data_IF_218991995213
#
_entry.id   IF_218991995213
#
_cell.length_a   1.000
_cell.length_b   1.000
_cell.length_c   1.000
_cell.angle_alpha   90.00
_cell.angle_beta   90.00
_cell.angle_gamma   90.00
#
_symmetry.space_group_name_H-M   'P 1'
#
loop_
_entity.id
_entity.type
_entity.pdbx_description
1 polymer ?
#
# COMPACT_ATOMS: atom_id res chain seq x y z
N UNK A 1 16.24 -17.63 12.28
CA UNK A 1 17.18 -16.93 10.99
C UNK A 1 17.13 -15.53 11.84
N UNK A 2 17.82 -14.85 12.12
CA UNK A 2 17.63 -13.44 12.29
C UNK A 2 17.23 -12.64 11.67
N UNK A 3 15.95 -12.03 11.36
CA UNK A 3 14.92 -11.12 10.65
C UNK A 3 16.18 -9.96 10.75
N UNK A 4 16.50 -10.14 8.94
CA UNK A 4 16.76 -8.93 9.12
C UNK A 4 16.83 -7.51 9.02
N UNK A 5 16.92 -6.52 10.12
CA UNK A 5 16.56 -5.18 10.71
C UNK A 5 16.01 -3.98 9.84
N UNK A 6 16.84 -4.19 8.41
CA UNK A 6 16.30 -3.48 7.22
C UNK A 6 14.77 -3.85 6.81
N UNK A 7 14.60 -4.96 6.49
CA UNK A 7 13.29 -5.69 6.59
C UNK A 7 11.76 -5.18 6.89
N UNK A 8 11.87 -4.67 8.33
CA UNK A 8 10.88 -4.90 8.91
C UNK A 8 9.72 -3.84 8.15
N UNK A 9 8.52 -4.27 8.97
CA UNK A 9 7.33 -3.20 8.64
C UNK A 9 7.08 -2.35 9.82
N UNK A 10 6.78 -1.17 9.38
CA UNK A 10 6.72 0.12 9.53
C UNK A 10 6.07 0.12 10.90
N UNK A 11 4.84 -0.41 11.44
CA UNK A 11 3.87 -1.25 12.13
C UNK A 11 4.94 -1.28 13.45
N UNK A 12 5.15 -3.00 12.78
CA UNK A 12 6.11 -3.13 14.21
C UNK A 12 7.69 -2.83 14.00
N UNK A 13 8.25 -1.95 13.51
CA UNK A 13 9.28 -1.44 13.69
C UNK A 13 9.29 -0.35 15.00
N UNK A 14 7.98 0.43 15.02
CA UNK A 14 7.39 1.45 15.64
C UNK A 14 7.24 0.92 17.30
N UNK A 15 7.01 -0.78 17.54
CA UNK A 15 7.16 -1.04 18.92
C UNK A 15 8.39 -1.73 19.66
N UNK A 16 8.01 -0.98 20.90
CA UNK A 16 9.06 -1.23 21.96
C UNK A 16 9.55 -2.46 22.17
N UNK A 17 11.05 -3.21 21.93
CA UNK A 17 11.84 -4.35 22.11
C UNK A 17 10.47 -5.07 22.99
N UNK A 18 10.17 -4.90 24.03
CA UNK A 18 9.37 -5.75 25.16
C UNK A 18 8.04 -6.24 24.30
N UNK A 19 7.46 -5.12 23.50
CA UNK A 19 6.13 -5.76 23.14
C UNK A 19 6.56 -6.31 21.75
N UNK A 20 7.54 -5.92 21.08
CA UNK A 20 7.78 -6.58 19.56
C UNK A 20 7.81 -8.28 19.82
N UNK A 21 9.09 -8.09 20.76
CA UNK A 21 9.27 -9.98 21.34
C UNK A 21 7.92 -10.23 21.80
N UNK A 22 6.70 -9.80 22.60
CA UNK A 22 5.37 -10.42 22.91
C UNK A 22 4.62 -11.20 21.83
N UNK A 23 4.73 -9.86 20.40
CA UNK A 23 4.12 -10.49 19.13
C UNK A 23 4.63 -11.02 18.49
N UNK A 24 6.43 -11.11 18.32
CA UNK A 24 7.28 -12.14 17.56
C UNK A 24 6.73 -13.16 16.94
N UNK A 25 6.46 -14.00 18.28
CA UNK A 25 6.50 -15.37 18.42
C UNK A 25 4.82 -16.04 17.29
N UNK A 26 3.90 -14.75 17.26
CA UNK A 26 2.74 -14.99 16.59
C UNK A 26 2.55 -14.41 15.16
N UNK A 27 4.08 -14.47 14.51
CA UNK A 27 4.24 -13.32 13.42
C UNK A 27 4.99 -14.38 12.82
N UNK A 28 4.40 -15.41 11.57
CA UNK A 28 5.14 -16.30 10.29
C UNK A 28 5.67 -15.12 9.13
N UNK A 29 6.69 -15.44 8.10
CA UNK A 29 7.26 -14.80 7.40
C UNK A 29 6.08 -15.73 6.19
N UNK A 30 5.67 -15.11 5.55
CA UNK A 30 5.44 -15.29 4.00
C UNK A 30 5.76 -14.43 2.37
N UNK A 31 5.56 -15.67 1.63
CA UNK A 31 5.95 -14.69 0.49
C UNK A 31 4.39 -14.42 -0.65
N UNK A 32 3.94 -13.23 -0.52
CA UNK A 32 3.41 -13.28 -1.48
C UNK A 32 3.04 -13.35 -2.61
N UNK A 33 2.14 -14.23 -3.90
CA UNK A 33 2.79 -14.04 -4.90
C UNK A 33 2.16 -13.23 -5.66
N UNK A 34 2.27 -12.53 -6.77
CA UNK A 34 1.50 -11.71 -7.71
C UNK A 34 -0.03 -11.96 -7.51
N UNK A 35 -0.86 -11.10 -7.90
CA UNK A 35 -2.60 -11.57 -7.94
C UNK A 35 -3.38 -12.06 -7.15
N UNK A 36 -2.36 -12.51 -6.16
CA UNK A 36 -2.78 -13.51 -4.96
C UNK A 36 -4.18 -12.48 -4.37
N UNK A 37 -5.68 -13.30 -3.68
CA UNK A 37 -6.50 -12.46 -2.84
C UNK A 37 -6.10 -13.28 -1.80
N UNK A 38 -5.57 -12.07 -0.97
CA UNK A 38 -5.17 -12.05 0.43
C UNK A 38 -6.07 -12.05 1.46
N UNK A 39 -6.93 -10.88 1.11
CA UNK A 39 -8.36 -10.34 1.56
C UNK A 39 -9.68 -10.60 0.88
N UNK A 40 -10.46 -11.22 1.47
CA UNK A 40 -12.01 -11.54 -0.05
C UNK A 40 -13.18 -10.39 1.04
N UNK A 41 -13.51 -9.64 -0.12
CA UNK A 41 -14.34 -9.01 0.20
C UNK A 41 -15.77 -9.14 1.26
N UNK A 42 -16.30 -8.60 2.38
CA UNK A 42 -17.49 -9.09 3.14
C UNK A 42 -17.18 -10.34 3.91
N UNK A 43 -16.03 -11.16 3.84
CA UNK A 43 -15.57 -12.04 5.10
C UNK A 43 -15.00 -11.85 6.10
N UNK A 44 -15.22 -12.44 7.06
CA UNK A 44 -14.06 -12.58 8.37
C UNK A 44 -12.54 -13.03 8.05
N UNK A 45 -11.57 -12.20 8.00
CA UNK A 45 -10.13 -12.17 7.55
C UNK A 45 -9.87 -13.10 8.76
N UNK A 46 -8.91 -13.73 8.56
CA UNK A 46 -8.60 -14.89 9.96
C UNK A 46 -6.73 -14.18 10.11
N UNK A 47 -6.23 -13.54 8.95
CA UNK A 47 -5.05 -13.14 9.43
C UNK A 47 -4.96 -11.55 9.10
N UNK A 48 -4.33 -10.97 9.36
CA UNK A 48 -3.54 -9.87 9.45
C UNK A 48 -1.95 -10.15 8.76
N UNK A 49 -2.08 -8.99 7.59
CA UNK A 49 -0.65 -9.43 6.66
C UNK A 49 -0.14 -7.60 7.19
N UNK A 50 1.56 -8.19 7.44
CA UNK A 50 2.36 -6.52 7.68
C UNK A 50 3.09 -7.16 6.50
N UNK A 51 3.02 -6.29 5.50
CA UNK A 51 4.16 -6.52 4.62
C UNK A 51 5.20 -5.94 4.63
N UNK A 52 6.60 -6.23 4.07
CA UNK A 52 7.59 -5.77 4.17
C UNK A 52 8.12 -5.37 2.67
N UNK A 53 8.16 -6.08 1.95
CA UNK A 53 8.37 -5.64 0.29
C UNK A 53 7.69 -5.78 -0.33
N UNK A 54 6.34 -6.56 -0.08
CA UNK A 54 5.26 -6.32 -0.87
C UNK A 54 4.24 -5.46 -0.71
N UNK A 55 3.59 -5.07 -1.52
CA UNK A 55 2.16 -4.63 -1.78
C UNK A 55 0.85 -5.20 -1.80
N UNK A 56 -0.09 -5.12 -1.39
CA UNK A 56 -1.61 -5.18 -1.29
C UNK A 56 -2.32 -4.13 -1.83
N UNK A 57 -2.65 -4.22 -2.66
CA UNK A 57 -3.75 -3.05 -2.77
C UNK A 57 -5.37 -3.49 -2.73
N UNK A 58 -5.87 -2.48 -1.96
CA UNK A 58 -7.48 -2.38 -1.57
C UNK A 58 -8.45 -2.05 -2.54
N UNK A 59 -8.71 -2.82 -3.38
CA UNK A 59 -9.93 -2.94 -4.51
C UNK A 59 -11.20 -2.72 -4.11
N UNK A 60 -11.86 -1.76 -4.74
CA UNK A 60 -13.18 -1.64 -4.28
C UNK A 60 -14.28 -2.31 -5.93
N UNK A 61 -15.50 -2.85 -5.50
CA UNK A 61 -16.16 -3.05 -6.76
C UNK A 61 -16.98 -1.71 -7.56
N UNK A 62 -17.02 -1.44 -9.04
CA UNK A 62 -17.72 -0.35 -8.90
C UNK A 62 -19.25 -0.58 -9.73
N UNK A 63 -19.53 -2.08 -9.45
CA UNK A 63 -20.72 -2.15 -9.54
C UNK A 63 -21.17 -2.24 -11.40
N UNK A 64 -20.18 -2.52 -11.88
CA UNK A 64 -19.89 -2.88 -13.73
C UNK A 64 -19.17 -3.52 -13.90
N UNK A 65 -18.75 -4.87 -12.70
CA UNK A 65 -17.69 -5.53 -13.73
C UNK A 65 -16.52 -5.34 -13.13
N UNK A 66 -15.91 -3.63 -13.35
CA UNK A 66 -14.93 -2.87 -12.42
C UNK A 66 -14.36 -2.80 -11.08
N UNK A 67 -12.89 -2.69 -11.31
CA UNK A 67 -12.59 -2.43 -9.92
C UNK A 67 -11.65 -1.46 -9.66
N UNK A 68 -11.70 -0.83 -8.80
CA UNK A 68 -10.88 0.64 -8.57
C UNK A 68 -9.79 0.50 -7.31
N UNK A 69 -8.63 0.84 -7.30
CA UNK A 69 -8.14 0.73 -5.90
C UNK A 69 -8.39 1.66 -4.99
N UNK A 70 -8.97 1.36 -3.66
CA UNK A 70 -9.14 2.62 -2.69
C UNK A 70 -8.26 3.12 -2.04
N UNK A 71 -6.99 1.80 -1.50
CA UNK A 71 -6.08 2.06 -1.22
C UNK A 71 -4.95 0.93 -1.24
N UNK A 72 -3.66 1.12 -1.13
CA UNK A 72 -3.06 0.27 -1.04
C UNK A 72 -2.11 0.08 0.25
N UNK A 73 -1.97 -1.01 0.84
CA UNK A 73 -0.73 -1.01 2.23
C UNK A 73 0.50 -2.09 1.17
N UNK A 74 1.82 -1.13 2.34
CA UNK A 74 3.22 -1.81 2.06
C UNK A 74 3.45 -1.97 3.14
N UNK A 75 5.22 -2.06 3.26
CA UNK A 75 5.61 -1.75 4.48
C UNK A 75 5.53 -0.64 5.58
N UNK A 76 4.62 0.27 4.98
CA UNK A 76 3.75 1.37 6.17
C UNK A 76 2.91 0.88 6.94
N UNK A 77 2.36 -0.13 6.97
CA UNK A 77 1.18 -0.88 6.91
C UNK A 77 0.37 -2.09 7.47
N UNK A 78 -0.59 -2.35 7.75
CA UNK A 78 -0.96 -3.88 8.11
C UNK A 78 -2.19 -3.95 7.03
N UNK A 79 -2.40 -5.09 6.12
CA UNK A 79 -3.72 -5.39 5.56
C UNK A 79 -4.28 -6.08 6.40
N UNK A 80 -5.96 -6.70 6.35
CA UNK A 80 -6.83 -7.20 7.59
C UNK A 80 -7.14 -6.82 8.77
N UNK A 81 -6.48 -5.23 8.94
CA UNK A 81 -6.51 -5.13 10.95
C UNK A 81 -7.98 -4.70 10.96
N UNK A 82 -8.98 -4.64 9.94
CA UNK A 82 -10.54 -4.08 10.88
C UNK A 82 -11.44 -5.34 11.53
N UNK A 83 -10.25 -6.49 11.26
CA UNK A 83 -10.74 -7.82 12.07
C UNK A 83 -10.58 -7.70 13.04
N UNK A 84 -9.59 -7.23 13.69
CA UNK A 84 -9.30 -6.59 15.07
C UNK A 84 -10.52 -6.05 15.93
N UNK A 85 -11.43 -5.37 15.31
CA UNK A 85 -12.73 -4.64 16.00
C UNK A 85 -13.60 -5.58 15.50
N UNK A 86 -13.67 -6.82 14.95
CA UNK A 86 -14.79 -8.04 14.38
C UNK A 86 -15.41 -7.11 13.24
N UNK A 87 -15.04 -6.32 12.67
CA UNK A 87 -15.59 -5.60 11.26
C UNK A 87 -15.01 -6.67 9.84
N UNK A 88 -15.66 -6.94 9.08
CA UNK A 88 -15.78 -6.92 7.59
C UNK A 88 -15.38 -5.69 6.37
N UNK A 89 -14.67 -5.84 5.71
CA UNK A 89 -14.68 -4.69 4.02
C UNK A 89 -15.59 -5.45 3.24
N UNK A 90 -15.76 -4.39 2.44
CA UNK A 90 -16.50 -4.35 0.74
C UNK A 90 -15.31 -4.52 0.40
N UNK A 91 -13.79 -4.89 0.56
CA UNK A 91 -12.80 -4.59 -0.49
C UNK A 91 -12.29 -5.90 -0.36
N UNK A 92 -11.54 -6.14 -2.01
CA UNK A 92 -10.68 -6.96 -2.12
C UNK A 92 -9.06 -6.93 -1.99
N UNK A 93 -8.94 -7.68 -0.92
CA UNK A 93 -6.65 -7.42 -1.26
C UNK A 93 -6.18 -8.21 -1.86
N UNK A 94 -5.52 -7.53 -2.74
CA UNK A 94 -4.73 -8.14 -4.16
C UNK A 94 -3.64 -8.06 -3.91
N UNK A 95 -2.69 -9.05 -4.36
CA UNK A 95 -0.98 -8.69 -4.03
C UNK A 95 -0.55 -8.06 -5.37
N UNK A 96 -0.74 -6.96 -5.10
CA UNK A 96 0.16 -5.97 -6.43
C UNK A 96 1.64 -5.99 -6.91
N UNK A 97 2.29 -5.95 -5.81
CA UNK A 97 3.53 -6.01 -5.99
C UNK A 97 4.14 -7.48 -5.06
N UNK A 98 4.57 -8.75 -5.81
CA UNK A 98 4.68 -9.85 -5.02
C UNK A 98 6.34 -9.27 -4.07
N UNK A 99 6.23 -10.55 -3.10
CA UNK A 99 7.33 -10.37 -2.31
C UNK A 99 6.85 -10.86 -0.85
N UNK A 100 7.72 -10.10 0.00
CA UNK A 100 7.54 -10.92 2.11
C UNK A 100 6.65 -9.58 2.17
N UNK A 101 6.20 -10.61 3.39
CA UNK A 101 5.01 -10.33 4.56
C UNK A 101 5.38 -10.35 5.93
N UNK A 102 5.01 -10.40 7.03
CA UNK A 102 4.86 -11.40 8.22
C UNK A 102 3.48 -11.38 8.05
N UNK A 103 2.75 -12.26 8.34
CA UNK A 103 1.14 -12.93 9.01
C UNK A 103 0.88 -13.67 10.26
N UNK A 104 -0.17 -12.63 10.91
CA UNK A 104 -0.48 -13.06 11.91
C UNK A 104 -1.72 -13.46 11.92
N UNK A 105 -2.38 -14.72 12.73
CA UNK A 105 -3.56 -14.76 12.90
C UNK A 105 -4.68 -13.71 14.07
N UNK A 106 -5.40 -12.98 13.61
CA UNK A 106 -6.50 -12.29 14.27
C UNK A 106 -6.67 -12.49 15.41
N UNK A 107 -7.08 -13.53 16.26
CA UNK A 107 -7.25 -13.93 17.80
C UNK A 107 -5.99 -13.65 18.20
N UNK A 108 -4.77 -14.08 17.66
CA UNK A 108 -3.46 -13.69 18.80
C UNK A 108 -3.32 -12.47 19.15
N UNK A 109 -3.50 -11.14 17.74
CA UNK A 109 -3.44 -10.35 18.08
C UNK A 109 -4.20 -9.14 18.72
N UNK A 110 -5.58 -9.81 18.20
CA UNK A 110 -7.00 -8.85 19.38
C UNK A 110 -6.76 -9.13 20.59
N UNK A 111 -6.52 -9.92 21.29
CA UNK A 111 -6.33 -9.87 22.42
C UNK A 111 -5.22 -8.30 22.96
N UNK A 112 -4.03 -8.76 22.12
CA UNK A 112 -2.78 -7.50 22.57
C UNK A 112 -3.55 -5.96 22.41
N UNK A 113 -4.42 -6.22 20.96
CA UNK A 113 -4.78 -4.75 20.73
C UNK A 113 -5.63 -4.52 21.88
N UNK A 114 -6.35 -5.29 22.09
CA UNK A 114 -7.82 -4.77 23.45
C UNK A 114 -6.68 -4.34 24.59
N UNK A 115 -5.87 -5.15 24.96
CA UNK A 115 -5.04 -4.43 26.34
C UNK A 115 -4.86 -2.86 26.42
N UNK A 116 -4.75 -2.42 25.04
CA UNK A 116 -3.95 -1.24 25.37
C UNK A 116 -2.18 -1.29 24.64
N UNK A 117 -1.66 -0.40 24.78
CA UNK A 117 -0.08 -0.58 24.68
C UNK A 117 0.42 -0.11 23.71
N UNK A 118 1.77 0.23 23.00
CA UNK A 118 2.46 0.57 22.08
C UNK A 118 2.02 0.16 20.67
N UNK A 119 1.32 -1.17 20.63
CA UNK A 119 0.99 -2.13 19.45
C UNK A 119 -0.30 -1.46 19.07
N UNK A 120 -1.44 -1.12 20.01
CA UNK A 120 -2.46 -0.95 19.84
C UNK A 120 -2.40 0.93 19.31
N UNK A 121 -1.53 1.72 20.34
CA UNK A 121 -1.18 3.13 19.65
C UNK A 121 -1.00 2.87 18.11
N UNK A 122 -0.36 2.11 17.70
CA UNK A 122 0.54 1.94 16.21
C UNK A 122 -0.41 1.68 15.48
N UNK A 123 -1.12 0.72 15.89
CA UNK A 123 -2.40 1.06 14.56
C UNK A 123 -3.10 1.98 14.88
N UNK A 124 -3.67 2.33 16.23
CA UNK A 124 -4.51 4.04 15.86
C UNK A 124 -3.86 4.90 14.62
N UNK A 125 -2.77 5.00 15.19
CA UNK A 125 -2.06 6.39 14.24
C UNK A 125 -1.74 5.62 13.14
N UNK A 126 -1.69 4.10 12.69
CA UNK A 126 -1.89 4.09 11.20
C UNK A 126 -3.35 4.01 10.62
N UNK A 127 -4.34 3.98 11.54
CA UNK A 127 -5.63 3.94 11.27
C UNK A 127 -6.15 5.63 10.50
N UNK A 128 -5.40 6.56 11.54
CA UNK A 128 -5.26 8.02 11.30
C UNK A 128 -4.39 7.80 9.48
N UNK A 129 -3.65 7.51 9.46
CA UNK A 129 -2.77 7.61 8.10
C UNK A 129 -4.19 6.96 6.80
N UNK A 130 -4.70 6.51 7.32
CA UNK A 130 -5.42 5.26 6.27
C UNK A 130 -6.43 5.96 5.96
N UNK A 131 -6.57 7.08 6.95
CA UNK A 131 -8.40 8.29 6.61
C UNK A 131 -7.31 9.13 6.10
N UNK A 132 -6.15 9.41 6.19
CA UNK A 132 -6.03 11.18 5.23
C UNK A 132 -5.53 10.46 4.17
N UNK A 133 -4.73 8.93 4.18
CA UNK A 133 -4.41 8.61 2.70
C UNK A 133 -5.81 8.61 1.57
N UNK A 134 -7.14 7.76 1.94
CA UNK A 134 -8.44 8.07 1.44
C UNK A 134 -8.87 9.35 1.22
N UNK A 135 -8.76 10.11 2.43
CA UNK A 135 -9.55 11.83 2.14
C UNK A 135 -8.67 12.22 1.23
N UNK A 136 -7.39 12.27 1.14
CA UNK A 136 -6.63 12.82 -0.07
C UNK A 136 -6.49 12.09 -1.46
N UNK A 137 -6.90 10.48 -1.34
CA UNK A 137 -7.58 10.11 -2.84
C UNK A 137 -9.04 10.84 -3.51
N UNK A 138 -9.20 10.62 -2.71
CA UNK A 138 -10.76 11.54 -3.07
C UNK A 138 -10.70 13.11 -4.04
N UNK A 139 -9.73 14.17 -3.13
CA UNK A 139 -9.25 15.35 -3.33
C UNK A 139 -8.61 15.29 -4.56
N UNK A 140 -7.52 14.25 -4.69
CA UNK A 140 -7.11 13.88 -5.91
C UNK A 140 -7.37 13.39 -7.13
N UNK A 141 -8.59 12.80 -6.89
CA UNK A 141 -9.36 12.22 -8.29
C UNK A 141 -9.84 13.22 -8.53
N UNK A 142 -10.72 14.12 -7.84
CA UNK A 142 -11.81 15.08 -8.48
C UNK A 142 -10.86 16.31 -9.22
N UNK A 143 -9.73 16.32 -8.35
CA UNK A 143 -9.20 17.85 -8.42
C UNK A 143 -7.74 17.76 -9.20
N UNK A 144 -7.25 16.65 -9.48
CA UNK A 144 -5.84 16.39 -10.17
C UNK A 144 -5.76 15.96 -11.42
N UNK A 145 -5.02 16.67 -12.49
CA UNK A 145 -5.24 15.80 -13.57
C UNK A 145 -4.21 14.02 -13.78
N UNK A 146 -4.49 13.19 -14.92
CA UNK A 146 -4.03 12.12 -14.32
C UNK A 146 -2.32 11.91 -14.37
N UNK A 147 -1.32 12.78 -15.07
CA UNK A 147 -0.55 13.29 -14.72
C UNK A 147 0.22 13.32 -13.35
N UNK A 148 -0.54 14.58 -12.61
CA UNK A 148 -0.24 14.11 -11.36
C UNK A 148 -0.66 13.12 -10.54
N UNK A 149 -1.74 12.47 -10.81
CA UNK A 149 -2.14 11.22 -9.74
C UNK A 149 -1.07 9.90 -10.13
N UNK A 150 -0.69 10.04 -11.40
CA UNK A 150 0.02 9.22 -11.94
C UNK A 150 1.64 9.28 -11.16
N UNK A 151 1.82 10.36 -11.08
CA UNK A 151 3.38 10.47 -10.17
C UNK A 151 3.18 10.84 -8.83
N UNK A 152 1.73 10.92 -8.25
CA UNK A 152 1.74 10.40 -6.72
C UNK A 152 1.86 9.26 -6.43
N UNK A 153 1.15 8.15 -7.60
CA UNK A 153 1.26 7.18 -7.34
C UNK A 153 2.72 6.23 -7.59
N UNK A 154 3.42 6.39 -8.90
CA UNK A 154 4.90 6.06 -8.75
C UNK A 154 5.54 6.32 -7.77
N UNK A 155 5.70 7.34 -7.05
CA UNK A 155 6.46 7.72 -5.67
C UNK A 155 5.84 7.11 -4.30
N UNK A 156 4.64 6.51 -4.27
CA UNK A 156 3.66 5.78 -3.15
C UNK A 156 4.19 4.72 -3.43
N UNK A 157 4.36 4.10 -4.28
CA UNK A 157 4.89 2.85 -4.49
C UNK A 157 6.67 2.34 -4.49
N UNK A 158 7.09 3.22 -5.02
CA UNK A 158 8.68 4.30 -5.08
C UNK A 158 8.99 3.50 -3.43
N UNK A 159 8.16 4.57 -2.49
CA UNK A 159 8.64 4.60 -1.16
C UNK A 159 7.84 3.56 -0.32
N UNK A 160 7.06 2.29 -0.88
CA UNK A 160 6.88 0.95 -0.64
C UNK A 160 7.85 -0.25 -0.94
N UNK A 161 8.19 -0.20 -1.77
CA UNK A 161 9.22 -1.15 -1.89
C UNK A 161 10.54 -0.67 -2.42
N UNK A 162 10.52 0.20 -2.10
CA UNK A 162 12.38 0.74 -1.94
C UNK A 162 13.17 1.05 -3.40
N UNK A 163 12.43 0.58 -4.49
CA UNK A 163 13.06 0.63 -5.69
C UNK A 163 12.41 1.55 -6.57
N UNK A 164 13.79 1.76 -7.46
CA UNK A 164 13.24 2.60 -8.87
C UNK A 164 12.82 1.94 -9.91
N UNK A 165 12.74 0.75 -10.09
CA UNK A 165 12.49 -0.19 -11.50
C UNK A 165 11.10 -0.75 -10.26
N UNK A 166 9.66 -0.23 -11.51
CA UNK A 166 9.04 -0.95 -11.26
C UNK A 166 7.99 -1.70 -11.94
N UNK A 167 7.62 -2.87 -11.78
CA UNK A 167 6.71 -3.81 -12.47
C UNK A 167 5.17 -3.64 -12.40
N UNK A 168 4.98 -2.94 -13.81
CA UNK A 168 3.89 -2.63 -13.85
C UNK A 168 3.07 -2.47 -15.56
N UNK A 169 2.30 -3.19 -15.94
CA UNK A 169 1.31 -3.20 -17.29
C UNK A 169 0.78 -1.77 -16.93
N UNK A 170 0.19 -0.89 -18.29
CA UNK A 170 -0.46 0.07 -18.51
C UNK A 170 -1.75 0.01 -18.19
N UNK A 171 -1.96 -1.57 -18.34
CA UNK A 171 -3.64 -1.87 -17.51
C UNK A 171 -3.65 -1.80 -16.61
N UNK A 172 -2.87 -1.84 -15.67
CA UNK A 172 -2.73 -2.83 -14.21
C UNK A 172 -2.69 -0.83 -13.63
N UNK A 173 -1.61 -0.43 -14.03
CA UNK A 173 -1.65 1.10 -13.69
C UNK A 173 -2.75 1.94 -13.91
N UNK A 174 -3.58 1.89 -15.60
CA UNK A 174 -5.07 2.08 -15.55
C UNK A 174 -6.47 1.64 -14.49
N UNK A 175 -6.08 0.47 -13.87
CA UNK A 175 -7.38 -0.21 -13.35
C UNK A 175 -6.85 0.52 -11.65
N UNK A 176 -5.46 0.66 -11.24
CA UNK A 176 -5.36 1.39 -10.04
C UNK A 176 -5.77 2.97 -10.05
N UNK A 177 -5.38 3.53 -11.21
CA UNK A 177 -5.79 4.83 -11.06
C UNK A 177 -7.36 5.55 -11.64
N UNK A 178 -8.20 4.33 -11.50
CA UNK A 178 -9.50 4.67 -11.89
C UNK A 178 -9.94 5.16 -13.70
N UNK A 179 -9.03 4.77 -14.50
CA UNK A 179 -8.71 5.58 -15.89
C UNK A 179 -8.91 4.59 -17.11
N UNK A 180 -8.71 4.94 -18.09
CA UNK A 180 -8.38 3.79 -19.15
C UNK A 180 -6.68 3.87 -19.90
N UNK A 181 -6.55 2.73 -20.11
CA UNK A 181 -4.89 2.17 -20.81
C UNK A 181 -4.65 3.40 -21.68
N UNK A 182 -5.20 3.90 -22.43
CA UNK A 182 -4.93 4.64 -23.65
C UNK A 182 -4.50 6.21 -22.70
N UNK A 183 -5.23 6.52 -21.40
CA UNK A 183 -4.81 7.65 -21.20
C UNK A 183 -3.60 7.62 -19.83
N UNK A 184 -3.17 6.42 -19.66
CA UNK A 184 -1.92 6.00 -18.92
C UNK A 184 -0.65 5.98 -20.11
N UNK A 185 -1.01 5.38 -21.02
CA UNK A 185 -0.16 5.40 -22.51
C UNK A 185 0.40 7.23 -22.26
N UNK A 186 -0.61 7.99 -22.83
CA UNK A 186 -0.24 8.92 -23.17
C UNK A 186 0.93 10.12 -21.96
N UNK A 187 -0.28 9.81 -20.63
CA UNK A 187 0.50 10.50 -19.59
C UNK A 187 2.15 9.80 -19.46
N UNK A 188 2.07 8.86 -19.23
CA UNK A 188 3.59 8.04 -19.41
C UNK A 188 5.02 8.52 -20.43
N UNK A 189 4.19 8.71 -21.89
CA UNK A 189 5.04 9.40 -22.83
C UNK A 189 5.29 10.85 -22.18
N UNK A 190 4.40 11.68 -21.88
CA UNK A 190 4.62 13.00 -21.06
C UNK A 190 5.80 13.04 -20.38
N UNK A 191 5.49 12.01 -19.00
CA UNK A 191 7.02 11.69 -17.98
C UNK A 191 7.93 11.24 -18.86
N UNK A 192 8.01 10.59 -19.34
CA UNK A 192 9.37 10.19 -20.32
C UNK A 192 10.04 11.38 -21.04
N UNK A 193 9.42 11.83 -22.29
CA UNK A 193 9.62 12.98 -22.81
C UNK A 193 10.17 14.32 -21.92
N UNK A 194 9.27 14.42 -20.73
CA UNK A 194 10.21 15.10 -19.57
C UNK A 194 11.31 14.16 -18.80
N UNK A 195 11.90 13.21 -19.24
CA UNK A 195 13.23 12.88 -18.46
C UNK A 195 12.35 12.46 -16.91
N UNK A 196 11.58 12.39 -16.38
CA UNK A 196 11.22 11.63 -15.07
C UNK A 196 11.09 10.24 -15.14
N UNK A 197 10.97 9.73 -16.03
CA UNK A 197 10.71 7.80 -15.91
C UNK A 197 11.22 7.90 -17.62
N UNK A 198 11.28 6.31 -17.73
CA UNK A 198 11.61 5.52 -18.33
C UNK A 198 10.61 4.03 -18.55
N UNK A 199 10.02 4.17 -19.50
CA UNK A 199 8.85 3.13 -19.87
C UNK A 199 9.15 2.06 -20.68
N UNK A 200 9.29 0.87 -20.47
CA UNK A 200 8.94 0.07 -21.37
C UNK A 200 8.07 -0.81 -20.88
N UNK A 201 7.63 -2.06 -22.02
CA UNK A 201 6.19 -2.39 -21.71
C UNK A 201 6.76 -3.84 -20.62
N UNK A 202 5.30 -3.07 -19.62
CA UNK A 202 5.74 -3.81 -18.19
C UNK A 202 6.73 -3.51 -17.07
N UNK A 203 7.24 -2.18 -17.66
CA UNK A 203 8.11 -1.68 -17.01
C UNK A 203 8.78 -0.28 -16.56
N UNK A 204 8.44 0.30 -15.81
CA UNK A 204 8.59 1.87 -14.91
C UNK A 204 10.10 1.98 -14.41
N UNK A 205 11.09 2.96 -14.88
CA UNK A 205 12.02 3.12 -14.19
C UNK A 205 11.91 4.64 -13.88
N UNK A 206 12.11 5.16 -12.50
CA UNK A 206 12.28 6.40 -12.17
C UNK A 206 13.46 6.64 -12.06
N UNK A 207 13.77 7.93 -13.19
CA UNK A 207 14.98 8.40 -13.30
C UNK A 207 15.46 9.49 -12.31
N UNK A 208 14.65 10.29 -12.08
CA UNK A 208 14.94 11.26 -11.32
C UNK A 208 13.48 11.76 -10.09
N UNK A 209 13.63 11.15 -8.78
CA UNK A 209 12.82 10.99 -7.62
C UNK A 209 12.82 12.70 -7.38
N UNK A 210 13.92 13.38 -7.36
CA UNK A 210 13.97 15.10 -6.90
C UNK A 210 12.48 15.71 -8.18
N UNK A 211 13.39 15.73 -9.39
CA UNK A 211 11.84 16.19 -10.45
C UNK A 211 10.74 15.44 -10.55
N UNK A 212 10.52 14.10 -9.96
CA UNK A 212 9.39 13.51 -9.99
C UNK A 212 8.37 14.02 -8.42
N UNK A 213 8.96 14.55 -7.57
CA UNK A 213 8.59 15.30 -6.58
C UNK A 213 7.91 16.60 -6.51
N UNK A 214 8.82 17.22 -7.77
CA UNK A 214 8.17 18.77 -7.73
C UNK A 214 6.66 18.49 -9.28
N UNK A 215 7.18 17.94 -9.75
CA UNK A 215 5.66 17.08 -10.55
C UNK A 215 4.38 16.85 -10.17
N UNK A 216 4.88 16.05 -8.92
CA UNK A 216 3.55 15.78 -8.04
C UNK A 216 2.66 16.59 -7.71
N UNK A 217 1.39 16.09 -7.22
CA UNK A 217 0.39 17.03 -6.61
C UNK A 217 0.42 17.02 -5.08
N UNK A 218 0.20 17.86 -4.41
CA UNK A 218 0.15 18.32 -2.77
C UNK A 218 -0.39 16.88 -2.26
N UNK A 219 -1.08 16.05 -2.67
CA UNK A 219 -1.71 14.96 -1.90
C UNK A 219 -0.27 13.63 -1.65
N UNK A 220 0.48 13.84 -2.41
CA UNK A 220 1.33 12.73 -1.97
C UNK A 220 2.54 13.90 -0.86
N UNK A 221 2.75 14.67 -0.79
CA UNK A 221 3.07 15.45 0.61
C UNK A 221 2.50 15.65 1.76
N UNK A 222 1.02 15.00 1.75
CA UNK A 222 0.03 15.34 3.13
C UNK A 222 0.38 14.04 3.22
N UNK A 223 0.02 13.26 2.36
CA UNK A 223 -0.04 11.48 2.81
C UNK A 223 1.12 10.84 3.56
N UNK A 224 2.71 11.27 2.90
CA UNK A 224 3.90 11.02 3.24
C UNK A 224 4.33 11.65 4.47
N UNK A 225 3.64 12.86 5.09
CA UNK A 225 4.13 13.25 6.08
C UNK A 225 2.69 12.69 7.31
N UNK A 226 1.74 12.22 6.86
CA UNK A 226 0.85 11.91 7.97
C UNK A 226 1.61 10.47 8.49
N UNK A 227 2.04 9.71 8.04
CA UNK A 227 3.11 8.20 8.23
C UNK A 227 4.02 8.62 9.38
N UNK A 228 4.50 10.24 9.20
CA UNK A 228 5.31 9.58 10.42
C UNK A 228 4.98 10.55 12.23
#
# INVERSE_FOLDING_TARGET
MPVNSNLLNGILHSLPAREFNGISADLRPILLPKDATVLEPDKHNEYIYFPTDSVISLLGDTGDGGSVEVWAVGNEGAAGISALLGRTKPFRGVVQVPGGALMAHVSALRRRFQKGGAFHDALLRYYHYLLVQVSCLGICNNNHGIEQRFTRWLLMTQDRIRSSELKFTQDAIASVLGTRRATISVAAAALQSAGLISYTPGSITIRSRKRLLKAACRCYKVISSAIR
#
